data_IF_295661981355
#
_entry.id   IF_295661981355
#
_cell.length_a   1.000
_cell.length_b   1.000
_cell.length_c   1.000
_cell.angle_alpha   90.00
_cell.angle_beta   90.00
_cell.angle_gamma   90.00
#
_symmetry.space_group_name_H-M   'P 1'
#
loop_
_entity.id
_entity.type
_entity.pdbx_description
1 polymer ?
#
# COMPACT_ATOMS: atom_id res chain seq x y z
N UNK A 1 -7.97 -11.72 -13.74
CA UNK A 1 -9.17 -12.23 -13.07
C UNK A 1 -10.28 -11.64 -12.17
N UNK A 2 -9.50 -10.48 -11.58
CA UNK A 2 -10.08 -9.20 -10.56
C UNK A 2 -11.39 -8.46 -11.44
N UNK A 3 -11.44 -8.64 -12.56
CA UNK A 3 -12.41 -7.48 -13.30
C UNK A 3 -13.82 -8.45 -14.09
N UNK A 4 -13.74 -9.57 -14.09
CA UNK A 4 -14.68 -10.07 -15.00
C UNK A 4 -16.05 -10.68 -13.99
N UNK A 5 -16.37 -10.31 -12.34
CA UNK A 5 -17.02 -10.23 -11.86
C UNK A 5 -18.06 -9.64 -11.29
N UNK A 6 -17.66 -7.93 -12.24
CA UNK A 6 -18.64 -6.99 -11.63
C UNK A 6 -20.18 -6.54 -12.70
N UNK A 7 -19.81 -7.62 -13.74
CA UNK A 7 -20.64 -7.15 -14.67
C UNK A 7 -21.95 -8.19 -15.12
N UNK A 8 -22.41 -9.59 -14.09
CA UNK A 8 -23.28 -10.14 -14.16
C UNK A 8 -24.35 -9.65 -12.73
N UNK A 9 -25.00 -9.00 -12.78
CA UNK A 9 -26.44 -8.86 -12.01
C UNK A 9 -27.19 -7.48 -12.16
N UNK A 10 -27.47 -7.12 -13.44
CA UNK A 10 -28.15 -5.81 -12.98
C UNK A 10 -29.94 -6.21 -14.07
N UNK A 11 -30.58 -6.61 -12.46
CA UNK A 11 -32.22 -6.77 -12.56
C UNK A 11 -32.04 -5.19 -12.43
N UNK A 12 -33.50 -4.84 -13.30
CA UNK A 12 -33.71 -3.56 -13.53
C UNK A 12 -34.19 -2.61 -12.43
N UNK A 13 -34.51 -3.18 -11.14
CA UNK A 13 -34.54 -2.53 -9.88
C UNK A 13 -33.27 -2.37 -8.54
N UNK A 14 -32.24 -2.73 -9.05
CA UNK A 14 -31.21 -2.97 -7.98
C UNK A 14 -30.87 -1.68 -7.53
N UNK A 15 -30.93 0.04 -7.20
CA UNK A 15 -30.33 0.91 -7.16
C UNK A 15 -28.68 0.27 -6.16
N UNK A 16 -27.69 0.63 -6.68
CA UNK A 16 -26.63 0.17 -5.61
C UNK A 16 -25.76 1.69 -4.50
N UNK A 17 -26.35 1.26 -3.26
CA UNK A 17 -25.84 2.14 -2.75
C UNK A 17 -23.79 2.72 -2.90
N UNK A 18 -23.58 3.88 -2.96
CA UNK A 18 -22.47 4.05 -2.96
C UNK A 18 -22.46 5.48 -2.31
N UNK A 19 -20.48 5.86 -1.94
CA UNK A 19 -20.37 7.22 -2.12
C UNK A 19 -18.73 7.72 -2.55
N UNK A 20 -19.33 9.45 -2.88
CA UNK A 20 -17.90 10.10 -2.89
C UNK A 20 -17.09 10.67 -2.25
N UNK A 21 -16.12 10.53 -1.53
CA UNK A 21 -14.84 10.94 -0.85
C UNK A 21 -14.19 12.07 -1.45
N UNK A 22 -14.14 13.40 -1.15
CA UNK A 22 -13.10 14.31 -1.51
C UNK A 22 -12.74 14.78 -0.10
N UNK A 23 -11.31 14.94 -0.42
CA UNK A 23 -9.58 15.18 0.74
C UNK A 23 -9.29 15.88 0.50
N UNK A 24 -8.61 16.57 1.29
CA UNK A 24 -7.53 17.40 1.15
C UNK A 24 -6.52 16.69 2.06
N UNK A 25 -5.14 17.19 2.08
CA UNK A 25 -4.54 16.90 2.98
C UNK A 25 -3.14 17.24 2.96
N UNK A 26 -2.42 17.38 4.23
CA UNK A 26 -1.09 17.75 4.55
C UNK A 26 -0.23 16.97 5.24
N UNK A 27 0.74 16.48 5.37
CA UNK A 27 1.89 15.77 5.48
C UNK A 27 3.52 15.66 5.60
N UNK A 28 4.06 14.91 6.31
CA UNK A 28 5.62 15.39 6.93
C UNK A 28 6.19 13.80 6.30
N UNK A 29 7.42 14.09 5.81
CA UNK A 29 8.35 13.09 6.37
C UNK A 29 8.64 12.44 7.14
N UNK A 30 8.62 10.77 7.58
CA UNK A 30 8.99 10.23 8.89
C UNK A 30 10.83 10.04 8.23
N UNK A 31 11.30 9.98 7.52
CA UNK A 31 12.87 9.80 6.85
C UNK A 31 13.54 11.04 7.26
N UNK A 32 14.27 11.48 8.74
CA UNK A 32 14.94 12.38 8.42
C UNK A 32 16.63 12.55 8.15
N UNK A 33 17.09 11.22 7.43
CA UNK A 33 18.34 11.02 7.22
C UNK A 33 19.12 12.21 6.30
N UNK A 34 20.13 12.78 6.06
CA UNK A 34 20.86 13.49 5.79
C UNK A 34 20.40 13.44 4.11
N UNK A 35 20.07 12.85 2.99
CA UNK A 35 18.99 12.99 1.95
C UNK A 35 18.13 13.30 1.73
N UNK A 36 17.33 13.16 2.14
CA UNK A 36 15.91 13.95 2.71
C UNK A 36 16.38 15.57 3.10
N UNK A 37 16.90 15.45 4.47
CA UNK A 37 16.89 16.97 4.63
C UNK A 37 17.95 17.97 4.00
N UNK A 38 18.73 17.70 2.88
CA UNK A 38 19.11 18.46 1.80
C UNK A 38 18.34 18.23 0.42
N UNK A 39 17.47 17.69 0.68
CA UNK A 39 16.22 17.49 -0.28
C UNK A 39 15.72 18.92 -0.06
N UNK A 40 15.35 19.47 1.19
CA UNK A 40 14.48 20.32 1.99
C UNK A 40 12.66 19.50 2.13
N UNK A 41 12.85 18.42 1.88
CA UNK A 41 11.76 17.28 2.09
C UNK A 41 11.10 17.60 3.54
N UNK A 42 10.60 18.57 4.29
CA UNK A 42 10.10 18.45 5.47
C UNK A 42 8.15 18.52 4.97
N UNK A 43 7.27 18.92 4.08
CA UNK A 43 6.17 19.03 3.92
C UNK A 43 5.68 18.22 2.70
N UNK A 44 4.51 18.01 2.41
CA UNK A 44 3.97 17.87 1.35
C UNK A 44 2.46 17.72 1.69
N UNK A 45 1.44 17.90 0.64
CA UNK A 45 0.42 18.40 0.02
C UNK A 45 -0.77 17.60 -0.89
N UNK A 46 -1.70 17.63 -0.71
CA UNK A 46 -2.59 16.74 -1.80
C UNK A 46 -3.80 16.73 -2.03
N UNK A 47 -4.34 15.69 -2.12
CA UNK A 47 -5.61 15.56 -2.74
C UNK A 47 -6.02 14.14 -2.96
N UNK A 48 -7.19 13.65 -2.04
CA UNK A 48 -7.74 12.40 -2.27
C UNK A 48 -8.93 12.23 -2.97
N UNK A 49 -9.26 11.41 -3.47
CA UNK A 49 -10.41 11.15 -4.36
C UNK A 49 -10.87 10.02 -3.90
N UNK A 50 -12.25 9.24 -3.73
CA UNK A 50 -12.60 8.06 -3.66
C UNK A 50 -14.09 7.63 -4.54
N UNK A 51 -14.38 6.55 -4.66
CA UNK A 51 -15.69 6.34 -4.84
C UNK A 51 -15.81 4.84 -3.72
N UNK A 52 -16.52 4.78 -2.76
CA UNK A 52 -17.02 3.81 -1.91
C UNK A 52 -18.12 3.38 -1.69
N UNK A 53 -18.06 2.19 -1.55
CA UNK A 53 -19.29 1.18 -1.75
C UNK A 53 -19.38 0.39 -0.79
N UNK A 54 -20.40 0.78 0.35
CA UNK A 54 -20.44 0.41 2.12
C UNK A 54 -21.33 -0.87 1.77
N UNK A 55 -20.44 -1.99 2.45
CA UNK A 55 -21.27 -3.45 3.02
C UNK A 55 -22.36 -3.63 3.29
N UNK A 56 -23.48 -4.54 2.81
CA UNK A 56 -24.98 -4.55 3.11
C UNK A 56 -25.07 -5.82 3.37
N UNK A 57 -24.20 -6.67 4.97
CA UNK A 57 -24.54 -7.48 5.59
C UNK A 57 -24.77 -8.71 4.40
N UNK A 58 -24.32 -8.91 3.12
CA UNK A 58 -25.11 -9.82 2.63
C UNK A 58 -23.89 -11.49 2.34
N UNK A 59 -22.44 -10.56 2.91
CA UNK A 59 -21.87 -12.36 3.00
C UNK A 59 -21.57 -12.01 4.53
N UNK A 60 -21.08 -13.28 5.34
CA UNK A 60 -20.64 -14.14 6.34
C UNK A 60 -19.37 -12.82 6.72
N UNK A 61 -18.73 -12.67 6.17
CA UNK A 61 -17.07 -11.83 6.83
C UNK A 61 -17.75 -10.44 6.50
N UNK A 62 -19.01 -9.35 5.98
CA UNK A 62 -18.60 -8.58 6.20
C UNK A 62 -19.81 -8.21 7.45
N UNK A 63 -20.80 -9.11 7.78
CA UNK A 63 -21.24 -8.90 8.90
C UNK A 63 -20.04 -9.29 10.51
N UNK A 64 -18.99 -10.39 10.40
CA UNK A 64 -18.10 -10.13 11.36
C UNK A 64 -16.90 -9.01 10.86
N UNK A 65 -17.27 -8.46 10.51
CA UNK A 65 -16.04 -7.07 9.97
C UNK A 65 -16.96 -5.85 10.49
N UNK A 66 -18.61 -5.99 10.95
CA UNK A 66 -18.71 -4.68 10.92
C UNK A 66 -19.52 -4.06 9.66
N UNK A 67 -19.81 -4.67 8.92
CA UNK A 67 -19.85 -3.90 7.36
C UNK A 67 -18.83 -3.51 6.69
N UNK A 68 -17.72 -3.19 6.74
CA UNK A 68 -16.84 -2.78 6.01
C UNK A 68 -17.03 -2.21 5.02
N UNK A 69 -16.36 -1.24 4.29
CA UNK A 69 -16.82 -0.33 3.06
C UNK A 69 -15.21 -0.62 2.35
N UNK A 70 -15.61 -1.21 0.97
CA UNK A 70 -14.65 -1.08 -0.29
C UNK A 70 -14.64 0.33 -1.17
N UNK A 71 -13.54 0.33 -1.46
CA UNK A 71 -13.08 1.60 -2.20
C UNK A 71 -12.31 1.39 -3.09
N UNK A 72 -12.32 2.70 -3.95
CA UNK A 72 -11.01 2.87 -5.00
C UNK A 72 -10.87 3.90 -4.77
N UNK A 73 -9.34 4.77 -4.71
CA UNK A 73 -9.14 5.61 -4.47
C UNK A 73 -8.09 6.12 -5.21
N UNK A 74 -8.12 7.73 -6.08
CA UNK A 74 -6.81 8.33 -6.47
C UNK A 74 -6.58 9.19 -5.62
N UNK A 75 -5.16 9.36 -5.22
CA UNK A 75 -4.31 10.42 -4.86
C UNK A 75 -3.61 11.22 -5.96
N UNK A 76 -3.37 12.73 -5.81
CA UNK A 76 -2.41 13.17 -6.32
C UNK A 76 -1.87 14.18 -4.85
N UNK A 77 -0.18 13.65 -5.02
CA UNK A 77 0.66 14.41 -4.16
C UNK A 77 1.58 15.07 -4.53
N UNK A 78 2.05 16.69 -4.10
CA UNK A 78 2.99 17.37 -4.44
C UNK A 78 3.49 17.53 -3.34
N UNK A 79 4.82 16.96 -3.53
CA UNK A 79 6.02 16.58 -2.57
C UNK A 79 6.75 18.12 -1.64
N UNK A 80 6.15 19.24 -2.32
CA UNK A 80 6.42 20.85 -2.21
C UNK A 80 8.18 21.06 -2.60
N UNK A 81 8.85 19.70 -3.49
CA UNK A 81 10.19 20.02 -3.88
C UNK A 81 10.15 19.50 -5.08
N UNK A 82 10.80 20.46 -6.47
CA UNK A 82 10.67 20.33 -7.62
C UNK A 82 11.52 19.23 -8.53
N UNK A 83 12.62 18.84 -7.42
CA UNK A 83 13.02 17.72 -7.80
C UNK A 83 12.66 16.29 -8.07
N UNK A 84 11.43 16.15 -6.65
CA UNK A 84 10.94 14.74 -6.42
C UNK A 84 9.73 15.24 -7.35
N UNK A 85 8.94 16.52 -7.36
CA UNK A 85 7.84 16.72 -8.34
C UNK A 85 6.50 15.84 -7.29
N UNK A 86 5.87 15.36 -8.50
CA UNK A 86 4.69 15.26 -7.92
C UNK A 86 4.42 13.59 -8.08
N UNK A 87 3.12 13.10 -7.38
CA UNK A 87 2.50 11.53 -7.70
C UNK A 87 1.48 11.55 -7.91
N UNK A 88 0.57 10.92 -8.59
CA UNK A 88 -0.58 10.36 -8.61
C UNK A 88 -0.48 8.83 -8.67
N UNK A 89 -1.01 8.16 -7.50
CA UNK A 89 -1.50 7.15 -6.83
C UNK A 89 -3.01 6.54 -7.21
N UNK A 90 -3.39 4.89 -7.77
CA UNK A 90 -4.49 4.75 -7.13
C UNK A 90 -4.42 3.36 -6.70
N UNK A 91 -5.40 3.25 -5.64
CA UNK A 91 -5.40 1.86 -5.00
C UNK A 91 -6.66 1.96 -5.01
N UNK A 92 -7.39 0.01 -4.11
CA UNK A 92 -7.93 -0.30 -3.60
C UNK A 92 -7.77 -0.23 -1.92
N UNK A 93 -9.42 -0.03 -1.56
CA UNK A 93 -8.93 0.35 -0.08
C UNK A 93 -9.91 -0.45 0.63
N UNK A 94 -10.14 -0.88 2.07
CA UNK A 94 -11.26 -1.11 3.05
C UNK A 94 -10.86 -0.19 3.51
N UNK A 95 -12.03 0.13 4.38
CA UNK A 95 -12.33 0.91 5.55
C UNK A 95 -13.06 -0.43 6.95
N UNK A 96 -12.31 -0.50 7.30
CA UNK A 96 -12.78 -1.77 8.56
C UNK A 96 -12.99 -0.55 9.78
N UNK A 97 -14.63 -1.04 10.18
CA UNK A 97 -15.48 0.15 11.45
C UNK A 97 -15.08 -0.71 12.82
N UNK A 98 -14.47 0.43 13.31
CA UNK A 98 -14.12 -0.07 14.95
C UNK A 98 -15.32 0.17 15.79
N UNK A 99 -15.65 1.28 15.13
CA UNK A 99 -16.79 1.93 16.55
C UNK A 99 -17.80 2.52 15.30
N UNK A 100 -18.98 2.47 15.29
CA UNK A 100 -20.40 2.91 14.76
C UNK A 100 -21.61 3.34 15.56
N UNK A 101 -22.12 5.03 15.94
CA UNK A 101 -23.29 5.32 16.49
C UNK A 101 -23.91 6.25 15.60
N UNK A 102 -24.78 6.52 15.75
CA UNK A 102 -25.91 7.56 15.25
C UNK A 102 -24.80 8.75 14.66
N UNK A 103 -24.14 9.23 15.36
CA UNK A 103 -23.56 10.37 14.64
C UNK A 103 -21.91 10.30 14.45
N UNK A 104 -21.18 9.55 14.39
CA UNK A 104 -19.75 9.14 14.04
C UNK A 104 -19.47 7.97 13.57
N UNK A 105 -18.71 7.37 13.08
CA UNK A 105 -17.82 6.21 12.90
C UNK A 105 -16.40 6.57 13.03
N UNK A 106 -15.61 5.38 13.45
CA UNK A 106 -14.34 5.05 13.54
C UNK A 106 -13.32 3.67 12.25
N UNK A 107 -13.34 4.34 11.58
CA UNK A 107 -12.81 3.52 10.79
C UNK A 107 -10.92 3.08 10.85
N UNK A 108 -10.57 1.57 10.39
CA UNK A 108 -8.94 1.85 9.88
C UNK A 108 -9.08 1.82 9.00
N UNK A 109 -8.50 2.18 7.24
CA UNK A 109 -8.11 2.20 6.09
C UNK A 109 -7.06 1.38 5.71
N UNK A 110 -6.94 0.48 4.99
CA UNK A 110 -5.86 -0.38 4.06
C UNK A 110 -6.19 0.11 2.87
N UNK A 111 -4.90 0.10 2.63
CA UNK A 111 -4.89 0.68 0.84
C UNK A 111 -3.52 0.08 0.32
N UNK A 112 -3.17 -1.25 -0.77
CA UNK A 112 -2.19 -1.11 -1.24
C UNK A 112 -2.70 -0.39 -2.54
N UNK A 113 -1.88 0.11 -3.64
CA UNK A 113 -1.75 0.16 -4.65
C UNK A 113 -0.65 0.59 -5.86
N UNK A 114 -0.74 1.19 -6.96
CA UNK A 114 0.59 1.89 -7.54
C UNK A 114 0.32 3.54 -7.68
N UNK A 115 1.88 4.06 -7.68
CA UNK A 115 1.71 5.44 -8.22
C UNK A 115 2.72 6.17 -8.62
N UNK A 116 2.53 6.77 -9.93
CA UNK A 116 2.99 7.58 -10.83
C UNK A 116 3.66 9.14 -10.65
N UNK A 117 5.47 8.60 -10.30
CA UNK A 117 6.19 9.61 -9.96
C UNK A 117 6.51 10.80 -11.30
N UNK A 118 6.46 12.37 -11.15
CA UNK A 118 6.70 13.06 -12.85
C UNK A 118 8.63 13.24 -12.56
N UNK A 119 8.79 12.96 -11.76
CA UNK A 119 10.24 13.06 -11.17
C UNK A 119 10.97 12.06 -10.67
N UNK A 120 12.13 11.19 -11.19
CA UNK A 120 12.78 10.45 -10.88
C UNK A 120 14.16 10.49 -11.17
N UNK A 121 15.13 9.28 -10.82
CA UNK A 121 16.85 9.75 -10.79
C UNK A 121 16.78 9.78 -12.42
N UNK A 122 16.05 9.54 -13.64
CA UNK A 122 16.52 9.32 -14.68
C UNK A 122 16.34 10.49 -15.71
N UNK A 123 15.35 11.88 -15.20
CA UNK A 123 14.66 12.48 -15.12
C UNK A 123 15.47 13.92 -15.29
N UNK A 124 16.31 13.78 -14.34
CA UNK A 124 17.49 14.50 -14.00
C UNK A 124 18.73 14.94 -15.22
N UNK A 125 19.01 16.18 -15.28
CA UNK A 125 20.30 16.54 -16.28
C UNK A 125 21.52 15.88 -15.64
N UNK A 126 22.03 15.77 -14.71
CA UNK A 126 22.79 14.76 -14.17
C UNK A 126 22.80 13.30 -13.54
N UNK A 127 22.70 12.29 -14.29
CA UNK A 127 22.55 11.03 -13.86
C UNK A 127 24.03 10.41 -13.76
N UNK A 128 24.95 10.87 -13.57
CA UNK A 128 25.90 10.01 -13.29
C UNK A 128 26.10 9.34 -12.10
N UNK A 129 26.01 8.13 -12.40
CA UNK A 129 26.30 7.35 -10.82
C UNK A 129 27.07 7.34 -10.16
N UNK A 130 27.97 7.86 -10.73
CA UNK A 130 29.51 8.54 -9.40
C UNK A 130 29.10 9.67 -8.89
N UNK A 131 28.11 10.70 -8.77
CA UNK A 131 27.17 11.93 -8.16
C UNK A 131 26.22 11.21 -7.53
N UNK A 132 25.85 10.48 -7.26
CA UNK A 132 24.66 9.88 -6.50
C UNK A 132 25.36 10.37 -5.08
N UNK A 133 24.48 10.88 -4.33
CA UNK A 133 24.77 11.29 -3.15
C UNK A 133 25.84 12.24 -2.87
N UNK A 134 26.17 12.72 -3.79
CA UNK A 134 26.86 13.90 -3.91
C UNK A 134 25.78 15.53 -3.79
N UNK A 135 26.58 16.67 -3.22
CA UNK A 135 25.85 17.71 -2.96
C UNK A 135 26.28 18.82 -3.49
N UNK A 136 25.73 19.54 -4.02
CA UNK A 136 25.40 21.11 -4.87
C UNK A 136 26.71 21.49 -4.26
N UNK A 137 27.52 22.72 -4.77
CA UNK A 137 28.46 23.57 -4.11
C UNK A 137 28.13 24.38 -2.95
N UNK A 138 27.08 24.08 -2.19
CA UNK A 138 26.47 24.75 -0.92
C UNK A 138 27.16 23.37 0.32
N UNK A 139 27.06 22.11 -0.38
CA UNK A 139 27.21 20.85 0.61
C UNK A 139 26.17 20.07 1.06
N UNK A 140 25.07 21.04 0.90
CA UNK A 140 23.72 20.34 1.28
C UNK A 140 22.53 19.88 0.32
N UNK A 141 22.63 20.46 -0.88
CA UNK A 141 21.57 20.20 -1.57
C UNK A 141 22.19 19.32 -2.39
N UNK A 142 21.79 17.94 -1.98
CA UNK A 142 21.44 16.46 -3.59
C UNK A 142 21.68 17.34 -4.67
N UNK A 143 22.55 17.07 -6.10
CA UNK A 143 22.22 17.27 -7.01
C UNK A 143 21.30 16.45 -8.12
N UNK A 144 20.72 15.36 -7.22
CA UNK A 144 19.96 14.33 -7.72
C UNK A 144 18.66 13.45 -7.39
N UNK A 145 17.60 13.08 -7.40
CA UNK A 145 16.55 13.14 -6.65
C UNK A 145 17.46 11.07 -6.15
N UNK A 146 17.35 11.08 -5.22
CA UNK A 146 17.36 9.90 -4.64
C UNK A 146 16.80 8.72 -3.49
N UNK A 147 15.59 9.28 -4.15
CA UNK A 147 13.89 8.93 -3.58
C UNK A 147 13.65 7.50 -4.87
N UNK A 148 13.52 7.84 -5.72
CA UNK A 148 13.05 7.14 -7.06
C UNK A 148 13.78 6.86 -7.88
N UNK A 149 14.38 5.86 -8.44
CA UNK A 149 14.66 5.38 -9.90
C UNK A 149 14.00 5.20 -10.89
N UNK A 150 12.45 4.75 -10.47
CA UNK A 150 11.54 4.79 -11.99
C UNK A 150 10.17 5.45 -11.75
N UNK A 151 9.37 5.87 -12.48
CA UNK A 151 8.01 6.58 -12.83
C UNK A 151 6.92 5.72 -11.65
N UNK A 152 7.01 4.25 -12.43
CA UNK A 152 6.10 3.57 -11.55
C UNK A 152 6.76 3.18 -9.55
N UNK A 153 6.07 3.27 -8.89
CA UNK A 153 6.07 2.89 -7.83
C UNK A 153 4.63 2.25 -6.93
N UNK A 154 5.09 1.02 -5.95
CA UNK A 154 4.13 0.63 -4.90
C UNK A 154 4.07 2.03 -4.24
N UNK A 155 2.44 1.74 -4.41
CA UNK A 155 1.78 2.94 -3.07
C UNK A 155 0.88 2.03 -1.97
N UNK A 156 1.14 2.30 -0.89
CA UNK A 156 0.50 1.46 0.25
C UNK A 156 0.71 2.96 1.17
N UNK A 157 -0.90 2.77 2.14
CA UNK A 157 -1.29 3.16 2.98
C UNK A 157 -2.17 2.68 4.00
N UNK A 158 -2.00 3.14 5.03
CA UNK A 158 -2.92 3.16 5.82
C UNK A 158 -3.24 4.08 7.04
N UNK A 159 -4.83 3.87 8.02
CA UNK A 159 -4.85 5.10 8.13
C UNK A 159 -6.34 4.76 9.41
N UNK A 160 -6.22 5.73 10.37
CA UNK A 160 -7.57 5.72 11.30
C UNK A 160 -8.03 7.41 10.58
N UNK A 161 -10.03 6.83 10.12
CA UNK A 161 -10.37 7.42 9.52
C UNK A 161 -12.06 7.69 10.74
N UNK A 162 -12.16 8.79 10.67
CA UNK A 162 -13.27 9.51 11.65
C UNK A 162 -13.88 9.78 10.77
N UNK A 163 -15.41 9.91 10.69
CA UNK A 163 -16.97 10.33 9.78
C UNK A 163 -18.05 10.94 10.46
N UNK A 164 -17.95 12.00 11.10
CA UNK A 164 -19.04 12.74 11.57
C UNK A 164 -20.44 12.92 10.58
N UNK A 165 -20.58 12.11 10.84
CA UNK A 165 -22.27 12.13 10.36
C UNK A 165 -23.40 13.46 10.37
N UNK A 166 -23.62 14.16 9.57
CA UNK A 166 -24.18 15.42 9.44
C UNK A 166 -25.77 14.99 8.94
N UNK A 167 -25.72 14.14 8.22
CA UNK A 167 -27.30 13.96 7.30
C UNK A 167 -27.05 12.21 7.23
N UNK A 168 -27.70 11.76 6.78
CA UNK A 168 -28.06 10.39 6.02
C UNK A 168 -27.20 10.45 4.51
N UNK A 169 -26.64 11.07 4.08
CA UNK A 169 -26.32 11.53 2.57
C UNK A 169 -24.72 12.12 2.41
N UNK A 170 -24.64 13.10 3.51
CA UNK A 170 -23.43 13.78 3.53
C UNK A 170 -22.48 13.72 5.34
N UNK A 171 -21.34 13.01 5.08
CA UNK A 171 -20.50 12.83 6.36
C UNK A 171 -19.14 13.83 6.31
N UNK A 172 -18.51 14.73 7.32
CA UNK A 172 -16.88 15.09 7.38
C UNK A 172 -16.24 14.38 7.81
N UNK A 173 -15.14 13.73 7.22
CA UNK A 173 -14.02 13.20 7.60
C UNK A 173 -12.45 13.79 7.44
N UNK A 174 -11.97 13.00 8.87
CA UNK A 174 -11.25 13.54 9.04
C UNK A 174 -10.25 12.08 9.09
N UNK A 175 -9.17 11.87 8.83
CA UNK A 175 -7.86 11.15 8.50
C UNK A 175 -6.73 11.41 9.16
N UNK A 176 -5.91 10.70 10.01
CA UNK A 176 -4.72 10.62 10.00
C UNK A 176 -4.10 9.01 9.82
N UNK A 177 -2.96 9.71 8.73
CA UNK A 177 -2.33 8.19 7.94
C UNK A 177 -1.00 7.97 7.76
N UNK A 178 -0.66 6.96 7.63
CA UNK A 178 0.92 6.68 7.05
C UNK A 178 0.55 6.31 5.54
N UNK A 179 1.67 6.57 4.76
CA UNK A 179 1.88 6.37 3.59
C UNK A 179 3.17 5.84 3.08
N UNK A 180 3.52 5.39 2.14
CA UNK A 180 4.87 4.00 1.76
C UNK A 180 5.01 4.01 0.22
N UNK A 181 5.93 4.61 -0.41
CA UNK A 181 5.86 4.52 -1.77
C UNK A 181 7.61 3.85 -1.90
N UNK A 182 7.70 2.66 -3.06
CA UNK A 182 8.96 2.73 -3.05
C UNK A 182 8.73 1.70 -4.59
N UNK A 183 9.91 1.53 -5.35
CA UNK A 183 9.45 0.44 -6.15
C UNK A 183 10.23 -1.10 -5.94
N UNK A 184 10.61 -1.01 -4.97
CA UNK A 184 10.99 -2.67 -4.33
C UNK A 184 12.56 -2.48 -4.64
N UNK A 185 13.49 -2.22 -5.08
CA UNK A 185 14.83 -1.97 -5.60
C UNK A 185 14.49 -2.55 -7.16
N UNK A 186 13.18 -2.63 -7.83
CA UNK A 186 13.42 -2.82 -9.50
C UNK A 186 14.17 -1.89 -10.22
N UNK A 187 14.12 -0.40 -9.55
CA UNK A 187 15.40 0.16 -10.21
C UNK A 187 16.09 1.28 -9.02
N UNK A 188 17.84 1.14 -9.06
CA UNK A 188 17.97 2.27 -7.97
C UNK A 188 18.19 3.30 -8.74
N UNK A 189 18.51 4.36 -7.92
CA UNK A 189 17.85 4.52 -6.70
C UNK A 189 16.65 4.08 -5.77
N UNK A 190 16.64 3.91 -4.62
CA UNK A 190 15.09 3.70 -4.39
C UNK A 190 15.31 3.63 -2.58
N UNK A 191 15.33 4.95 -2.33
CA UNK A 191 15.10 5.06 -0.65
C UNK A 191 13.65 5.12 -0.22
N UNK A 192 12.70 5.19 -1.81
CA UNK A 192 11.44 5.04 -1.14
C UNK A 192 10.90 6.89 -0.12
N UNK A 193 9.53 6.62 0.24
CA UNK A 193 9.29 8.15 0.64
C UNK A 193 8.22 7.36 1.77
N UNK A 194 8.28 8.03 2.79
CA UNK A 194 7.64 7.40 4.15
C UNK A 194 7.09 8.76 4.58
N UNK A 195 5.59 8.39 4.38
CA UNK A 195 4.84 9.81 5.17
C UNK A 195 3.64 9.95 5.93
N UNK A 196 3.65 10.62 7.08
CA UNK A 196 2.64 10.62 7.94
C UNK A 196 1.42 11.90 7.48
N UNK A 197 0.41 11.85 7.37
CA UNK A 197 -0.59 13.00 6.76
C UNK A 197 -1.86 12.64 7.86
N UNK A 198 -2.06 14.14 7.75
CA UNK A 198 -3.50 14.41 8.38
C UNK A 198 -4.79 15.07 7.32
N UNK A 199 -5.81 14.34 7.29
CA UNK A 199 -6.61 14.81 6.15
C UNK A 199 -7.94 15.51 6.62
N UNK A 200 -8.76 16.12 5.99
CA UNK A 200 -10.09 16.60 6.09
C UNK A 200 -10.59 16.42 4.91
N UNK A 201 -11.99 15.90 4.82
CA UNK A 201 -12.91 16.06 3.53
C UNK A 201 -14.07 15.61 3.98
N UNK A 202 -15.02 15.90 2.91
CA UNK A 202 -16.45 15.27 2.41
C UNK A 202 -16.75 13.96 1.89
N UNK A 203 -17.62 13.45 2.55
CA UNK A 203 -18.58 12.25 1.77
C UNK A 203 -20.01 12.53 1.60
N UNK A 204 -19.91 11.83 0.47
CA UNK A 204 -21.49 12.20 -0.06
C UNK A 204 -21.72 10.66 -0.52
N UNK A 205 -23.00 9.94 0.02
CA UNK A 205 -23.31 9.08 -0.30
C UNK A 205 -24.69 9.44 -0.76
N UNK A 206 -24.35 8.44 -2.34
CA UNK A 206 -26.03 8.11 -3.12
C UNK A 206 -26.64 6.96 -2.81
N UNK A 207 -27.89 7.12 -2.81
CA UNK A 207 -28.96 6.12 -2.97
C UNK A 207 -28.86 5.52 -1.48
N UNK A 208 -28.49 6.12 -0.39
CA UNK A 208 -28.66 6.37 1.07
C UNK A 208 -29.76 5.49 1.97
N UNK A 209 -30.93 5.36 0.94
CA UNK A 209 -32.09 4.75 1.30
C UNK A 209 -32.20 2.67 0.82
N UNK A 210 -31.20 2.64 0.38
CA UNK A 210 -31.07 1.56 0.23
C UNK A 210 -30.32 0.82 1.13
N UNK A 211 -31.33 -0.14 2.02
CA UNK A 211 -31.09 -1.38 3.04
C UNK A 211 -31.22 -2.80 2.06
N UNK A 212 -30.45 -3.95 2.49
CA UNK A 212 -30.36 -5.23 2.08
C UNK A 212 -30.94 -5.91 3.58
N UNK A 213 -31.57 -6.83 3.61
CA UNK A 213 -31.56 -8.05 5.21
C UNK A 213 -30.46 -8.42 5.04
N UNK A 214 -29.77 -8.60 6.50
CA UNK A 214 -29.08 -9.49 6.79
C UNK A 214 -28.91 -10.52 6.04
N UNK A 215 -28.14 -11.83 5.62
CA UNK A 215 -28.60 -13.07 5.14
C UNK A 215 -27.88 -13.64 6.08
N UNK A 216 -28.38 -14.82 6.88
CA UNK A 216 -28.06 -15.95 7.04
C UNK A 216 -27.06 -16.86 6.76
N UNK A 217 -25.81 -17.26 7.19
CA UNK A 217 -25.24 -17.96 6.46
C UNK A 217 -24.69 -19.42 8.03
N UNK A 218 -24.71 -20.70 7.24
CA UNK A 218 -23.99 -21.84 7.89
C UNK A 218 -22.77 -21.51 8.06
N UNK A 219 -22.32 -22.40 9.25
CA UNK A 219 -20.71 -22.50 9.50
C UNK A 219 -20.12 -22.92 8.97
N UNK A 220 -19.18 -23.07 8.71
CA UNK A 220 -18.13 -23.38 7.68
C UNK A 220 -17.47 -24.86 8.52
N UNK A 221 -17.66 -25.95 7.53
CA UNK A 221 -17.05 -27.32 7.92
C UNK A 221 -15.78 -27.43 8.52
N UNK A 222 -15.01 -26.48 7.25
CA UNK A 222 -13.55 -26.46 7.21
C UNK A 222 -12.93 -25.87 8.45
N UNK A 223 -12.05 -26.58 9.13
CA UNK A 223 -11.17 -25.86 10.15
C UNK A 223 -9.76 -25.31 9.94
N UNK A 224 -9.15 -26.43 8.99
CA UNK A 224 -7.58 -26.23 8.38
C UNK A 224 -7.27 -25.95 7.07
N UNK A 225 -7.19 -25.22 6.42
CA UNK A 225 -6.39 -24.94 5.06
C UNK A 225 -5.38 -24.55 4.74
N UNK A 226 -4.39 -25.23 3.40
CA UNK A 226 -3.10 -25.23 3.32
C UNK A 226 -2.99 -23.51 2.40
N UNK A 227 -1.66 -22.91 2.61
CA UNK A 227 -1.96 -21.87 1.79
C UNK A 227 -0.21 -21.99 1.19
N UNK A 228 -0.08 -22.06 -0.07
CA UNK A 228 1.24 -22.22 -0.46
C UNK A 228 1.15 -20.92 -1.71
N UNK A 229 1.71 -19.80 -1.43
CA UNK A 229 2.19 -18.98 -2.38
C UNK A 229 3.62 -18.36 -2.59
N UNK A 230 3.74 -18.26 -3.62
CA UNK A 230 4.99 -17.72 -4.87
C UNK A 230 4.89 -16.64 -5.63
N UNK A 231 6.05 -16.12 -4.85
CA UNK A 231 6.41 -14.29 -5.84
C UNK A 231 7.86 -14.74 -6.53
N UNK A 232 8.17 -13.77 -7.68
CA UNK A 232 9.45 -13.66 -7.95
C UNK A 232 9.35 -12.26 -8.69
N UNK A 233 10.31 -11.36 -8.64
CA UNK A 233 10.91 -10.18 -9.51
C UNK A 233 12.33 -9.81 -9.45
N UNK A 234 12.28 -8.82 -10.64
CA UNK A 234 13.89 -8.16 -10.98
C UNK A 234 14.39 -7.34 -9.71
N UNK A 235 15.43 -7.48 -9.39
CA UNK A 235 16.30 -6.31 -8.65
C UNK A 235 17.63 -6.31 -8.96
N UNK A 236 17.68 -4.64 -8.79
CA UNK A 236 18.84 -4.28 -9.07
C UNK A 236 19.48 -3.96 -7.87
N UNK A 237 21.43 -4.66 -8.15
CA UNK A 237 22.00 -4.42 -7.23
C UNK A 237 22.67 -3.45 -6.55
N UNK A 238 23.56 -2.60 -7.89
CA UNK A 238 23.69 -1.18 -7.47
C UNK A 238 23.55 -0.16 -8.70
N UNK A 239 23.49 1.47 -8.79
CA UNK A 239 22.59 2.17 -10.06
C UNK A 239 23.82 2.29 -10.75
N UNK A 240 25.13 1.53 -10.87
CA UNK A 240 25.77 1.58 -11.36
C UNK A 240 25.86 0.20 -12.19
N UNK A 241 24.91 -0.69 -12.10
CA UNK A 241 24.95 -2.10 -12.42
C UNK A 241 23.58 -2.35 -12.89
N UNK A 242 23.37 -2.00 -14.14
CA UNK A 242 21.85 -1.83 -15.02
C UNK A 242 21.39 -3.33 -15.03
N UNK A 243 21.93 -4.59 -14.59
CA UNK A 243 21.78 -5.98 -14.26
C UNK A 243 20.45 -5.88 -14.05
N UNK A 244 19.66 -6.73 -13.69
CA UNK A 244 17.94 -7.27 -13.08
C UNK A 244 18.50 -8.54 -12.64
N UNK A 245 19.19 -8.96 -11.35
CA UNK A 245 18.97 -10.26 -10.66
C UNK A 245 17.27 -10.98 -10.68
N UNK A 246 17.40 -12.10 -10.36
CA UNK A 246 16.31 -12.60 -10.06
C UNK A 246 16.11 -12.16 -8.43
N UNK A 247 15.02 -12.34 -7.57
CA UNK A 247 15.00 -12.56 -6.14
C UNK A 247 13.55 -13.41 -6.31
N UNK A 248 13.40 -13.95 -5.54
CA UNK A 248 12.00 -15.06 -5.15
C UNK A 248 11.67 -15.41 -3.83
N UNK A 249 10.26 -15.48 -3.46
CA UNK A 249 9.42 -16.19 -2.34
C UNK A 249 8.90 -17.14 -2.47
N UNK A 250 8.93 -18.29 -1.58
CA UNK A 250 8.12 -19.17 -1.23
C UNK A 250 7.33 -19.51 -0.47
N UNK A 251 5.83 -19.57 0.05
CA UNK A 251 5.71 -20.08 1.58
C UNK A 251 5.38 -20.81 1.25
N UNK A 252 4.64 -22.06 2.23
CA UNK A 252 3.86 -22.75 2.62
C UNK A 252 3.51 -23.00 4.37
N UNK A 253 2.30 -23.22 4.36
CA UNK A 253 1.36 -22.73 5.88
C UNK A 253 0.93 -23.90 6.30
N UNK A 254 0.28 -24.03 7.18
CA UNK A 254 -1.19 -24.45 7.40
C UNK A 254 -1.99 -23.38 8.29
N UNK A 255 -2.98 -23.21 8.27
CA UNK A 255 -3.98 -22.09 9.08
C UNK A 255 -5.22 -22.90 9.53
N UNK A 256 -4.91 -23.04 10.50
CA UNK A 256 -6.29 -22.92 11.80
C UNK A 256 -7.41 -22.02 10.99
N UNK A 257 -8.72 -22.25 10.69
CA UNK A 257 -10.00 -21.09 10.66
C UNK A 257 -10.56 -21.12 12.33
N UNK A 258 -10.01 -20.16 12.78
CA UNK A 258 -10.81 -20.00 14.51
C UNK A 258 -11.91 -19.04 14.62
N UNK A 259 -12.70 -18.82 12.98
CA UNK A 259 -13.49 -17.96 13.18
C UNK A 259 -14.18 -18.10 11.64
N UNK A 260 -15.35 -17.40 11.22
CA UNK A 260 -16.18 -17.83 9.87
C UNK A 260 -14.74 -16.48 9.09
N UNK A 261 -14.24 -15.57 9.68
CA UNK A 261 -13.48 -14.78 9.36
C UNK A 261 -11.69 -14.56 9.29
N UNK A 262 -11.15 -15.54 10.70
CA UNK A 262 -10.41 -15.07 10.89
C UNK A 262 -9.09 -16.23 10.71
N UNK A 263 -8.23 -16.40 10.45
CA UNK A 263 -7.56 -17.81 10.88
C UNK A 263 -6.04 -17.57 10.96
N UNK A 264 -5.45 -18.53 11.94
CA UNK A 264 -3.92 -18.58 12.55
C UNK A 264 -3.30 -19.70 11.70
N UNK A 265 -2.06 -19.49 12.14
CA UNK A 265 -1.12 -20.71 11.55
C UNK A 265 0.51 -20.17 11.58
N UNK A 266 0.77 -21.56 10.86
CA UNK A 266 2.38 -21.35 10.93
C UNK A 266 3.32 -22.10 9.57
N UNK A 267 3.60 -21.72 9.37
CA UNK A 267 4.24 -21.61 7.38
C UNK A 267 6.09 -21.71 7.34
N UNK A 268 6.83 -21.83 6.31
CA UNK A 268 7.53 -22.22 6.12
C UNK A 268 8.16 -21.44 5.25
N UNK A 269 8.99 -20.36 4.79
CA UNK A 269 9.10 -19.49 4.08
C UNK A 269 10.49 -19.90 3.42
N UNK A 270 11.08 -19.58 2.13
CA UNK A 270 12.49 -19.57 1.47
C UNK A 270 12.41 -18.13 0.91
N UNK A 271 13.64 -17.84 0.88
CA UNK A 271 13.50 -16.65 0.14
C UNK A 271 15.24 -16.95 -0.73
N UNK A 272 15.11 -16.07 -1.94
CA UNK A 272 16.11 -16.49 -2.64
C UNK A 272 16.53 -14.83 -3.05
N UNK A 273 17.71 -14.31 -2.91
CA UNK A 273 18.05 -13.26 -3.87
C UNK A 273 19.42 -12.97 -4.57
N UNK A 274 19.32 -13.25 -5.79
CA UNK A 274 20.24 -13.07 -6.87
C UNK A 274 21.14 -12.15 -6.61
N UNK A 275 20.77 -10.84 -6.05
CA UNK A 275 21.43 -9.80 -5.97
C UNK A 275 22.44 -9.35 -5.04
N UNK A 276 22.38 -10.05 -4.02
CA UNK A 276 23.78 -10.65 -3.50
C UNK A 276 24.73 -11.46 -4.03
N UNK A 277 25.54 -9.95 -4.06
CA UNK A 277 27.02 -10.02 -5.11
C UNK A 277 28.15 -9.15 -3.81
N UNK A 278 29.59 -9.40 -4.00
CA UNK A 278 30.70 -8.88 -3.13
C UNK A 278 30.44 -7.18 -3.51
N UNK A 279 29.71 -6.53 -4.50
CA UNK A 279 29.91 -5.77 -5.07
C UNK A 279 28.51 -4.74 -3.87
N UNK A 280 27.07 -5.74 -3.74
CA UNK A 280 25.96 -5.48 -3.23
C UNK A 280 26.25 -4.86 -1.46
N UNK A 281 26.24 -3.76 -1.37
CA UNK A 281 26.24 -2.92 -0.04
C UNK A 281 27.55 -2.99 0.93
N UNK A 282 27.89 -2.16 1.00
CA UNK A 282 29.25 -1.84 2.01
C UNK A 282 29.33 -2.60 3.51
N UNK A 283 27.84 -2.22 4.03
CA UNK A 283 27.15 -2.29 5.66
C UNK A 283 26.78 -3.85 5.86
N UNK A 284 26.19 -4.73 4.79
CA UNK A 284 25.87 -5.69 5.18
C UNK A 284 26.15 -6.91 4.58
N UNK A 285 27.17 -7.08 3.45
CA UNK A 285 27.95 -8.02 2.90
C UNK A 285 28.92 -7.31 2.56
N UNK A 286 30.31 -8.94 2.55
CA UNK A 286 31.49 -8.83 2.83
C UNK A 286 32.45 -8.20 1.93
N UNK A 287 32.95 -7.47 1.62
CA UNK A 287 33.57 -6.86 0.58
C UNK A 287 34.25 -7.70 -0.56
N UNK A 288 34.75 -8.57 0.20
CA UNK A 288 36.02 -9.87 -0.57
C UNK A 288 35.61 -11.22 -0.67
N UNK A 289 34.13 -11.22 -0.33
CA UNK A 289 33.32 -12.86 -0.48
C UNK A 289 32.69 -12.78 -1.54
N UNK A 290 33.30 -13.84 -2.13
CA UNK A 290 32.04 -14.24 -3.73
C UNK A 290 30.83 -15.42 -2.70
N UNK A 291 30.05 -14.49 -2.98
CA UNK A 291 28.78 -15.44 -2.78
C UNK A 291 28.59 -17.13 -3.24
N UNK A 292 28.48 -17.98 -3.01
CA UNK A 292 28.13 -19.36 -3.41
C UNK A 292 25.86 -18.88 -3.80
N UNK A 293 25.89 -20.12 -4.84
CA UNK A 293 24.08 -19.88 -4.93
C UNK A 293 23.51 -19.98 -3.56
N UNK A 294 23.51 -21.30 -2.55
CA UNK A 294 23.65 -21.32 -1.55
C UNK A 294 23.66 -20.57 -0.05
N UNK A 295 23.92 -19.19 -0.05
CA UNK A 295 24.24 -18.46 0.41
C UNK A 295 23.53 -17.03 0.06
N UNK A 296 22.97 -17.06 -1.44
CA UNK A 296 21.43 -16.21 -1.57
C UNK A 296 20.35 -16.58 -1.02
N UNK A 297 20.21 -17.77 -0.28
CA UNK A 297 18.98 -18.62 -0.01
C UNK A 297 18.68 -18.25 1.35
N UNK A 298 17.85 -17.23 1.74
CA UNK A 298 17.14 -17.84 3.78
C UNK A 298 16.10 -18.49 3.89
N UNK A 299 16.23 -19.51 4.79
CA UNK A 299 14.27 -19.67 4.90
C UNK A 299 14.59 -19.38 6.29
N UNK A 300 12.70 -19.55 6.60
CA UNK A 300 12.31 -18.84 8.08
C UNK A 300 10.89 -19.41 8.20
N UNK A 301 10.57 -19.24 10.04
CA UNK A 301 9.29 -19.70 10.27
C UNK A 301 8.50 -18.85 9.89
N UNK A 302 7.62 -18.56 9.84
CA UNK A 302 6.51 -17.80 9.66
C UNK A 302 5.20 -17.86 10.79
N UNK A 303 4.30 -17.40 10.96
CA UNK A 303 3.29 -17.25 11.71
C UNK A 303 2.54 -16.23 11.10
N UNK A 304 1.54 -16.85 10.88
CA UNK A 304 0.59 -16.30 10.08
C UNK A 304 -0.97 -15.92 10.39
N UNK A 305 -1.55 -14.62 9.97
CA UNK A 305 -2.74 -14.23 10.45
C UNK A 305 -3.53 -14.15 9.14
N UNK A 306 -4.87 -15.12 9.16
CA UNK A 306 -5.44 -15.19 7.23
C UNK A 306 -6.67 -14.28 7.80
N UNK A 307 -7.19 -12.93 6.97
CA UNK A 307 -8.90 -12.33 7.23
C UNK A 307 -9.59 -12.49 5.93
N UNK A 308 -9.85 -13.36 5.95
CA UNK A 308 -11.04 -13.74 4.95
C UNK A 308 -11.80 -12.97 4.63
N UNK A 309 -12.10 -12.46 3.61
CA UNK A 309 -13.18 -11.61 2.62
C UNK A 309 -13.87 -11.91 1.26
N UNK A 310 -14.79 -13.00 2.00
CA UNK A 310 -15.81 -14.10 0.97
C UNK A 310 -14.27 -14.94 0.19
N UNK A 311 -13.92 -14.45 -0.69
CA UNK A 311 -12.84 -15.41 -1.89
C UNK A 311 -11.60 -15.21 -1.84
N UNK A 312 -11.37 -13.96 -1.19
CA UNK A 312 -10.69 -13.10 -0.71
C UNK A 312 -9.88 -13.36 0.49
N UNK A 313 -8.42 -13.84 0.97
CA UNK A 313 -7.42 -14.03 1.70
C UNK A 313 -6.28 -12.95 1.98
#
# INVERSE_FOLDING_TARGET
VLFTTLASAQSENDKTKFAIKVQTFKGSYLDKNHHFVGLGLDENSGLNLGIEFPSMQQRPWQQYLNNPTFGVGLTHMNFENDMVGHMIAMYPYIMLPLIRCSFMEFNIKLAPGLGVVTEHWYTQEDQNPDNYGNYGPDGKTPTNDPIFGCYVNAYLTAGANLNLILTRNVKINAEFGYSHMSNGRTFMPNLGANVIYGGLGVITTFNADVEKEPVQFPDKPYKWSLNITGAAGPHQAAIKDDHKFLTSTFHAGAIYQATNWYGVGVGLDVFYNGAITSETDRSLYRKDHVYTTAEKFRAGLSWNNEFQFGRVT
#
